data_IF_595026174650
#
_entry.id   IF_595026174650
#
_cell.length_a   1.000
_cell.length_b   1.000
_cell.length_c   1.000
_cell.angle_alpha   90.00
_cell.angle_beta   90.00
_cell.angle_gamma   90.00
#
_symmetry.space_group_name_H-M   'P 1'
#
loop_
_entity.id
_entity.type
_entity.pdbx_description
1 polymer ?
#
# COMPACT_ATOMS: atom_id res chain seq x y z
N UNK A 1 -6.24 7.05 -0.08
CA UNK A 1 -5.03 7.12 -0.04
C UNK A 1 -3.59 5.79 -0.38
N UNK A 2 -3.13 6.41 -0.91
CA UNK A 2 -1.78 5.35 -1.31
C UNK A 2 -0.52 4.96 -0.42
N UNK A 3 -0.58 3.70 -0.21
CA UNK A 3 0.39 3.26 0.80
C UNK A 3 1.97 2.54 0.28
N UNK A 4 2.60 2.42 0.64
CA UNK A 4 3.82 1.43 -0.07
C UNK A 4 4.97 2.12 0.74
N UNK A 5 5.86 0.99 0.84
CA UNK A 5 7.38 1.49 1.16
C UNK A 5 7.59 2.38 0.05
N UNK A 6 9.17 3.20 0.19
CA UNK A 6 9.98 3.87 -0.64
C UNK A 6 10.69 3.11 -1.91
N UNK A 7 11.28 3.40 -2.76
CA UNK A 7 11.93 2.60 -3.84
C UNK A 7 10.29 2.32 -4.84
N UNK A 8 10.48 0.39 -5.06
CA UNK A 8 10.31 0.22 -6.08
C UNK A 8 8.50 -0.11 -5.72
N UNK A 9 8.22 -0.11 -4.26
CA UNK A 9 6.42 -0.39 -4.08
C UNK A 9 5.96 1.45 -4.54
N UNK A 10 6.66 2.40 -4.27
CA UNK A 10 6.30 3.69 -4.33
C UNK A 10 6.20 4.06 -5.75
N UNK A 11 7.15 3.97 -6.71
CA UNK A 11 7.10 3.64 -7.70
C UNK A 11 5.57 2.87 -9.04
N UNK A 12 5.89 1.69 -8.29
CA UNK A 12 4.52 1.05 -8.92
C UNK A 12 3.31 2.45 -8.54
N UNK A 13 3.08 2.83 -7.35
CA UNK A 13 1.80 3.38 -7.03
C UNK A 13 2.13 4.76 -7.81
N UNK A 14 3.00 5.24 -8.27
CA UNK A 14 3.40 6.53 -8.72
C UNK A 14 2.90 5.97 -10.56
N UNK A 15 2.78 4.81 -11.14
CA UNK A 15 2.63 4.43 -12.21
C UNK A 15 1.31 4.68 -12.41
N UNK A 16 -0.12 4.35 -11.15
CA UNK A 16 -1.24 4.79 -11.20
C UNK A 16 -1.82 6.13 -11.71
N UNK A 17 -0.65 6.62 -12.16
CA UNK A 17 -1.07 8.26 -12.05
C UNK A 17 -2.09 8.23 -12.75
N UNK A 18 -2.17 7.91 -14.11
CA UNK A 18 -3.29 7.90 -15.00
C UNK A 18 -4.57 7.65 -14.64
N UNK A 19 -4.80 6.77 -13.47
CA UNK A 19 -6.06 6.37 -12.54
C UNK A 19 -6.45 7.58 -11.33
N UNK A 20 -5.45 7.86 -10.94
CA UNK A 20 -5.86 8.54 -9.73
C UNK A 20 -5.38 10.74 -9.95
N UNK A 21 -5.12 10.79 -11.12
CA UNK A 21 -4.19 12.41 -11.16
C UNK A 21 -5.76 13.37 -11.02
N UNK A 22 -6.67 13.17 -11.23
CA UNK A 22 -8.03 13.80 -11.20
C UNK A 22 -8.88 13.43 -9.93
N UNK A 23 -8.15 12.86 -9.21
CA UNK A 23 -8.85 12.03 -7.89
C UNK A 23 -8.27 12.92 -6.54
N UNK A 24 -8.71 13.40 -5.47
CA UNK A 24 -7.96 13.55 -4.20
C UNK A 24 -6.74 12.80 -3.87
N UNK A 25 -5.76 12.57 -3.20
CA UNK A 25 -4.88 11.46 -2.65
C UNK A 25 -3.88 11.89 -1.71
N UNK A 26 -3.45 11.35 -0.85
CA UNK A 26 -2.60 11.24 -0.11
C UNK A 26 -1.84 10.06 0.26
N UNK A 27 -0.55 10.11 0.54
CA UNK A 27 0.56 8.91 0.10
C UNK A 27 1.02 8.78 2.20
N UNK A 28 1.39 7.50 2.23
CA UNK A 28 2.05 7.09 3.29
C UNK A 28 3.03 6.45 2.26
N UNK A 29 4.32 6.47 2.87
CA UNK A 29 5.59 6.30 2.87
C UNK A 29 6.68 6.51 3.83
N UNK A 30 8.21 6.22 3.50
CA UNK A 30 9.26 6.39 4.38
C UNK A 30 10.09 7.77 3.88
N UNK A 31 10.56 8.40 5.26
CA UNK A 31 11.07 9.80 4.72
C UNK A 31 12.10 9.61 4.13
N UNK A 32 12.63 8.81 3.33
CA UNK A 32 13.66 9.04 2.34
C UNK A 32 14.09 9.91 1.00
N UNK A 33 15.01 10.40 1.08
CA UNK A 33 15.18 11.63 -0.60
C UNK A 33 14.61 11.00 -1.60
N UNK A 34 14.78 9.65 -2.04
CA UNK A 34 13.94 9.19 -3.34
C UNK A 34 12.20 9.61 -3.22
N UNK A 35 12.07 9.26 -2.04
CA UNK A 35 10.73 9.88 -1.84
C UNK A 35 10.27 11.29 -2.25
N UNK A 36 10.86 12.16 -1.06
CA UNK A 36 10.94 13.06 -0.93
C UNK A 36 10.28 14.26 -2.47
N UNK A 37 11.64 13.68 -3.57
CA UNK A 37 11.75 13.80 -4.45
C UNK A 37 10.48 13.52 -5.71
N UNK A 38 10.44 12.47 -5.77
CA UNK A 38 8.92 11.62 -6.31
C UNK A 38 7.47 12.44 -6.25
N UNK A 39 7.34 12.69 -4.77
CA UNK A 39 6.61 12.86 -3.73
C UNK A 39 6.25 14.61 -3.53
N UNK A 40 7.37 15.37 -4.62
CA UNK A 40 7.53 16.88 -4.13
C UNK A 40 5.68 17.39 -4.62
N UNK A 41 5.15 18.72 -3.67
CA UNK A 41 3.91 19.12 -3.59
C UNK A 41 2.92 18.03 -3.59
N UNK A 42 3.07 16.85 -3.10
CA UNK A 42 1.85 15.57 -3.17
C UNK A 42 1.67 15.78 -1.66
N UNK A 43 0.51 15.47 -0.72
CA UNK A 43 0.06 15.30 0.80
C UNK A 43 0.86 14.06 0.99
N UNK A 44 1.97 14.07 2.17
CA UNK A 44 2.90 13.14 2.23
C UNK A 44 2.93 12.71 3.94
N UNK A 45 2.49 11.58 4.23
CA UNK A 45 2.39 10.78 5.62
C UNK A 45 3.84 9.93 5.98
N UNK A 46 4.37 10.53 6.32
CA UNK A 46 6.16 10.20 6.79
C UNK A 46 5.50 8.47 7.68
N UNK A 47 6.02 7.66 7.18
CA UNK A 47 5.76 6.44 7.72
C UNK A 47 6.92 6.25 8.72
N UNK A 48 7.35 5.53 10.00
CA UNK A 48 8.52 4.91 10.74
C UNK A 48 8.63 3.45 9.63
N UNK A 49 10.28 3.51 9.48
CA UNK A 49 11.12 2.82 9.21
C UNK A 49 12.31 2.06 10.03
N UNK A 50 13.26 1.28 9.89
CA UNK A 50 12.57 0.30 9.36
C UNK A 50 11.56 -1.05 9.76
N UNK A 51 10.76 -1.38 8.64
CA UNK A 51 9.54 -2.06 9.23
C UNK A 51 9.82 -3.83 9.44
N UNK A 52 10.61 -4.23 8.61
CA UNK A 52 10.80 -5.55 8.17
C UNK A 52 11.26 -6.09 10.08
N UNK A 53 10.43 -7.07 10.29
CA UNK A 53 10.59 -7.36 11.54
C UNK A 53 11.17 -6.66 12.98
N UNK A 54 10.04 -6.03 12.75
CA UNK A 54 10.56 -4.71 13.45
C UNK A 54 8.96 -4.05 14.42
N UNK A 55 9.07 -4.75 15.07
CA UNK A 55 7.52 -4.76 15.99
C UNK A 55 7.44 -3.35 16.73
N UNK A 56 7.98 -3.10 16.92
CA UNK A 56 8.14 -1.39 17.84
C UNK A 56 7.90 -0.55 16.90
N UNK A 57 8.19 -0.58 15.21
CA UNK A 57 7.78 0.25 14.50
C UNK A 57 6.61 -0.10 13.59
N UNK A 58 6.08 -1.45 13.20
CA UNK A 58 4.43 -1.54 13.60
C UNK A 58 3.81 -0.91 14.61
N UNK A 59 4.08 -1.21 15.87
CA UNK A 59 3.20 -0.60 16.41
C UNK A 59 2.82 1.22 16.76
N UNK A 60 4.17 1.74 16.32
CA UNK A 60 4.09 3.09 15.73
C UNK A 60 3.62 3.46 14.56
N UNK A 61 3.62 2.67 13.77
CA UNK A 61 2.76 2.92 12.54
C UNK A 61 1.38 2.39 12.46
N UNK A 62 1.09 1.59 13.48
CA UNK A 62 -0.42 1.49 13.74
C UNK A 62 -1.02 2.69 14.67
N UNK A 63 -0.43 3.42 15.50
CA UNK A 63 -0.90 4.41 15.99
C UNK A 63 -0.69 5.52 15.19
N UNK A 64 -0.15 5.65 14.18
CA UNK A 64 0.04 6.63 12.81
C UNK A 64 -0.92 6.57 12.27
N UNK A 65 -1.39 5.42 11.68
CA UNK A 65 -2.59 4.72 10.83
C UNK A 65 -3.79 5.68 11.92
N UNK A 66 -3.99 5.18 12.85
CA UNK A 66 -5.70 5.75 13.43
C UNK A 66 -5.14 7.32 13.81
N UNK A 67 -4.28 7.57 13.95
CA UNK A 67 -4.61 9.01 14.34
C UNK A 67 -4.69 9.93 12.64
N UNK A 68 -3.97 9.45 11.80
CA UNK A 68 -4.33 9.67 9.78
C UNK A 68 -5.95 9.40 9.75
N UNK A 69 -6.28 8.10 9.90
CA UNK A 69 -7.83 8.11 10.05
C UNK A 69 -8.81 8.94 10.49
N UNK A 70 -8.03 9.66 12.00
CA UNK A 70 -9.46 10.30 12.30
C UNK A 70 -8.77 11.73 11.85
N UNK A 71 -8.08 12.63 11.33
CA UNK A 71 -8.28 13.61 10.69
C UNK A 71 -8.37 13.60 9.44
N UNK A 72 -8.67 12.47 8.68
CA UNK A 72 -9.26 11.96 7.30
C UNK A 72 -9.92 11.94 7.16
N UNK A 73 -10.42 12.24 5.53
CA UNK A 73 -11.56 11.64 5.02
C UNK A 73 -11.35 10.55 4.19
N UNK A 74 -11.39 9.06 4.29
CA UNK A 74 -10.27 7.96 2.98
C UNK A 74 -11.55 7.20 2.88
N UNK A 75 -11.62 7.42 1.50
CA UNK A 75 -12.53 6.88 0.66
C UNK A 75 -12.37 5.23 0.08
N UNK A 76 -10.96 5.15 -0.10
CA UNK A 76 -10.44 4.00 -0.29
C UNK A 76 -8.68 3.80 0.36
N UNK A 77 -8.07 2.57 0.36
CA UNK A 77 -6.70 2.74 0.58
C UNK A 77 -6.19 1.38 -0.20
N UNK A 78 -5.10 2.01 -1.34
CA UNK A 78 -4.88 1.43 -1.86
C UNK A 78 -3.30 1.20 -1.76
N UNK A 79 -2.59 -0.14 -1.88
CA UNK A 79 -1.12 -0.09 -1.26
C UNK A 79 -0.66 -1.65 -2.38
N UNK A 80 0.79 -1.04 -2.58
CA UNK A 80 1.51 -1.97 -3.08
C UNK A 80 2.29 -3.11 -2.53
N UNK A 81 2.04 -3.24 -1.07
CA UNK A 81 2.71 -3.58 -0.01
C UNK A 81 3.49 -3.15 1.06
N UNK A 82 4.89 -3.69 1.13
CA UNK A 82 5.49 -3.78 1.71
C UNK A 82 5.50 -4.12 3.57
N UNK A 83 5.95 -3.35 4.52
CA UNK A 83 5.96 -3.41 6.33
C UNK A 83 5.03 -2.80 6.24
N UNK A 84 4.77 -1.59 6.21
CA UNK A 84 3.94 -0.57 6.50
C UNK A 84 2.82 -0.14 6.23
N UNK A 85 2.18 -1.56 5.09
CA UNK A 85 0.64 -1.67 4.27
C UNK A 85 -0.43 -2.42 5.50
N UNK A 86 0.38 -3.12 6.48
CA UNK A 86 -0.17 -4.07 6.91
C UNK A 86 -1.23 -3.69 8.44
N UNK A 87 -0.44 -2.35 9.07
CA UNK A 87 -0.86 -0.93 10.33
C UNK A 87 -2.21 -0.46 9.43
N UNK A 88 -2.09 0.04 8.03
CA UNK A 88 -2.82 1.04 7.06
C UNK A 88 -3.87 0.37 6.77
N UNK A 89 -3.95 -0.95 6.19
CA UNK A 89 -4.78 -1.95 5.87
C UNK A 89 -5.92 -2.65 7.25
N UNK A 90 -5.63 -3.02 8.52
CA UNK A 90 -6.00 -3.13 9.07
C UNK A 90 -6.63 -2.01 9.88
N UNK A 91 -6.50 -0.89 9.80
CA UNK A 91 -7.08 0.22 10.56
C UNK A 91 -8.17 0.86 9.68
N UNK A 92 -8.11 0.65 8.29
CA UNK A 92 -9.17 0.70 6.99
C UNK A 92 -9.85 -0.07 7.39
N UNK A 93 -10.07 -1.59 7.06
CA UNK A 93 -10.87 -2.70 7.47
C UNK A 93 -11.38 -2.44 8.72
N UNK A 94 -11.20 -2.03 9.60
CA UNK A 94 -12.07 -2.05 10.59
C UNK A 94 -12.70 -0.37 10.65
N UNK A 95 -12.63 0.70 9.91
CA UNK A 95 -13.31 1.67 10.14
C UNK A 95 -14.60 1.12 8.70
N UNK A 96 -14.63 0.37 8.03
CA UNK A 96 -15.48 0.03 6.74
C UNK A 96 -14.78 -0.05 5.32
N UNK A 97 -13.56 0.96 5.73
CA UNK A 97 -13.14 1.65 4.17
C UNK A 97 -12.76 0.59 3.55
N UNK A 98 -13.15 0.36 2.03
CA UNK A 98 -12.44 -0.24 0.82
C UNK A 98 -11.08 -0.29 1.47
N UNK A 99 -10.36 -1.74 1.07
CA UNK A 99 -8.62 -1.90 0.90
C UNK A 99 -8.58 -2.51 -0.28
N UNK A 100 -7.42 -2.02 -1.11
CA UNK A 100 -7.10 -2.57 -2.43
C UNK A 100 -5.25 -3.11 -2.20
N UNK A 101 -5.22 -4.10 -2.75
CA UNK A 101 -3.56 -4.55 -2.68
C UNK A 101 -3.52 -4.67 -3.81
N UNK A 102 -2.21 -4.70 -4.59
CA UNK A 102 -1.74 -4.37 -5.41
C UNK A 102 -0.23 -5.62 -5.45
N UNK A 103 -0.33 -6.97 -5.80
CA UNK A 103 0.70 -7.39 -5.87
C UNK A 103 2.19 -6.91 -6.52
N UNK A 104 3.27 -7.02 -5.98
CA UNK A 104 4.63 -6.50 -6.93
C UNK A 104 4.16 -7.25 -8.13
N UNK A 105 5.38 -6.93 -9.19
CA UNK A 105 5.84 -7.10 -10.78
C UNK A 105 6.76 -8.37 -10.30
N UNK A 106 7.57 -7.92 -9.18
CA UNK A 106 8.63 -8.92 -9.54
C UNK A 106 8.79 -10.55 -8.69
N UNK A 107 7.45 -10.63 -8.35
CA UNK A 107 7.16 -11.83 -7.45
C UNK A 107 5.82 -12.71 -7.72
N UNK A 108 6.38 -13.24 -8.87
CA UNK A 108 5.57 -13.82 -10.21
C UNK A 108 4.62 -15.38 -9.35
N UNK A 109 5.39 -16.19 -8.79
CA UNK A 109 5.49 -17.36 -7.97
C UNK A 109 5.71 -18.18 -6.09
N UNK A 110 5.58 -17.15 -5.46
CA UNK A 110 5.85 -17.25 -4.38
C UNK A 110 4.58 -15.25 -3.33
N UNK A 111 3.93 -15.81 -3.29
CA UNK A 111 3.05 -14.77 -2.40
C UNK A 111 3.88 -14.03 -1.55
N UNK A 112 3.90 -12.40 -1.39
CA UNK A 112 4.72 -11.72 -0.62
C UNK A 112 4.35 -11.73 1.10
N UNK A 113 4.92 -11.80 2.29
CA UNK A 113 4.37 -11.83 3.25
C UNK A 113 3.48 -10.76 3.30
N UNK A 114 3.45 -9.31 3.36
CA UNK A 114 2.38 -8.03 3.18
C UNK A 114 1.74 -8.79 2.67
N UNK A 115 1.42 -9.36 1.38
CA UNK A 115 0.47 -9.91 0.68
C UNK A 115 -0.16 -11.02 1.59
N UNK A 116 0.28 -12.12 1.98
CA UNK A 116 -0.09 -13.59 2.94
C UNK A 116 -1.05 -12.35 4.16
N UNK A 117 -0.22 -11.48 4.86
CA UNK A 117 -0.92 -11.02 6.18
C UNK A 117 -2.12 -9.69 5.85
N UNK A 118 -2.30 -9.01 4.76
CA UNK A 118 -2.70 -7.82 4.44
C UNK A 118 -4.12 -9.08 4.09
N UNK A 119 -4.01 -10.04 3.45
CA UNK A 119 -5.18 -10.51 2.58
C UNK A 119 -6.30 -11.20 3.55
N UNK A 120 -6.70 -11.23 5.10
CA UNK A 120 -8.25 -11.10 5.27
C UNK A 120 -8.68 -9.80 5.55
N UNK A 121 -7.67 -8.70 5.52
CA UNK A 121 -8.66 -7.47 5.38
C UNK A 121 -8.93 -6.71 4.07
N UNK A 122 -8.13 -7.35 3.44
CA UNK A 122 -8.43 -6.60 1.36
C UNK A 122 -10.03 -6.70 1.19
N UNK A 123 -10.71 -5.67 0.24
CA UNK A 123 -11.65 -5.69 0.07
C UNK A 123 -11.44 -6.29 -1.66
N UNK A 124 -10.22 -6.02 -2.48
CA UNK A 124 -9.97 -6.60 -3.56
C UNK A 124 -8.45 -6.48 -3.46
N UNK A 125 -8.05 -7.62 -4.35
CA UNK A 125 -6.79 -8.52 -4.44
C UNK A 125 -6.01 -8.16 -6.13
N UNK A 126 -5.39 -7.64 -5.74
CA UNK A 126 -5.40 -7.01 -7.83
C UNK A 126 -3.51 -7.63 -7.84
N UNK A 127 -3.13 -8.11 -9.15
CA UNK A 127 -2.11 -8.55 -9.73
C UNK A 127 -1.59 -8.18 -10.62
N UNK A 128 -0.39 -8.84 -11.07
CA UNK A 128 -0.18 -7.81 -11.99
C UNK A 128 0.66 -8.92 -13.27
N UNK A 129 0.19 -9.90 -13.30
CA UNK A 129 0.81 -11.34 -13.88
C UNK A 129 -0.80 -12.14 -13.98
N UNK A 130 -0.64 -13.69 -14.97
CA UNK A 130 -1.80 -13.82 -15.07
C UNK A 130 -1.38 -15.56 -13.83
N UNK A 131 -0.11 -15.86 -13.79
CA UNK A 131 0.44 -16.55 -13.59
C UNK A 131 0.26 -16.16 -11.20
N UNK A 132 0.27 -15.07 -10.88
CA UNK A 132 -0.10 -14.62 -9.90
C UNK A 132 -1.58 -15.65 -9.08
N UNK A 133 -2.03 -15.21 -10.38
CA UNK A 133 -3.77 -15.54 -9.92
C UNK A 133 -3.68 -17.23 -9.15
N UNK A 134 -2.82 -18.50 -9.78
CA UNK A 134 -2.41 -19.25 -8.74
C UNK A 134 -2.06 -19.35 -7.19
N UNK A 135 -1.46 -18.40 -6.60
CA UNK A 135 -1.60 -17.49 -5.60
C UNK A 135 -2.40 -16.65 -5.19
N UNK A 136 -3.17 -16.21 -5.73
CA UNK A 136 -4.81 -15.48 -5.49
C UNK A 136 -5.52 -15.85 -6.23
N UNK A 137 -6.57 -16.93 -6.07
CA UNK A 137 -7.63 -17.38 -6.83
C UNK A 137 -8.73 -16.24 -7.30
N UNK A 138 -9.04 -15.42 -6.72
CA UNK A 138 -9.88 -14.02 -6.51
C UNK A 138 -9.37 -12.76 -6.99
N UNK A 139 -8.02 -12.86 -7.30
CA UNK A 139 -7.47 -11.44 -7.84
C UNK A 139 -7.47 -11.42 -9.36
N UNK A 140 -7.89 -9.93 -9.16
CA UNK A 140 -7.99 -9.48 -10.59
C UNK A 140 -6.91 -8.77 -11.58
N UNK A 141 -6.63 -9.25 -12.48
CA UNK A 141 -5.29 -9.27 -13.35
C UNK A 141 -5.53 -7.77 -14.15
N UNK A 142 -4.61 -6.99 -13.37
CA UNK A 142 -4.53 -5.28 -13.65
C UNK A 142 -3.46 -4.97 -15.37
N UNK A 143 -2.66 -5.77 -15.12
CA UNK A 143 -1.16 -5.78 -15.71
C UNK A 143 -0.12 -5.14 -15.21
N UNK A 144 0.63 -5.01 -16.35
CA UNK A 144 1.89 -4.28 -15.47
C UNK A 144 2.31 -3.18 -15.40
N UNK A 145 2.62 -2.73 -13.81
CA UNK A 145 3.08 -1.18 -13.63
C UNK A 145 4.31 -1.00 -13.63
N UNK A 146 5.27 -1.28 -14.31
CA UNK A 146 6.37 -1.04 -14.19
C UNK A 146 7.20 -2.32 -15.62
#
# INVERSE_FOLDING_TARGET
MLVGSSGGHLAQLVALAPWYRDRARSWVTFDTPDARSLLDGEDVVWAHHPTTRNLKNLARNLWLAVRVFRGRDVAAVVTTGAGVALPFVIVARLRGIPTVYIEVYDRIDTPTLSARLCRPFLSAMLVQWEEQRRLYPKATVVGNLL
#
